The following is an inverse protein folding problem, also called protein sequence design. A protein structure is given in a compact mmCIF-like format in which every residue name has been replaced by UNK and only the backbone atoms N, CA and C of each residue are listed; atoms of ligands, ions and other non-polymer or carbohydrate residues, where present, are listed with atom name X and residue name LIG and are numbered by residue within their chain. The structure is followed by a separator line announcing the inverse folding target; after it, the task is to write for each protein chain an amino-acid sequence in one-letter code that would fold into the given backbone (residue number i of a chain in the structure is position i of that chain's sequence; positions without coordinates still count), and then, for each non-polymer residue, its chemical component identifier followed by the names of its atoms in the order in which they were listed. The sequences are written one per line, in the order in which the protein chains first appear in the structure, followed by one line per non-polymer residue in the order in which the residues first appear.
data_IF_832517544548
#
_entry.id   IF_832517544548
#
_cell.length_a   1.000
_cell.length_b   1.000
_cell.length_c   1.000
_cell.angle_alpha   90.00
_cell.angle_beta   90.00
_cell.angle_gamma   90.00
#
_symmetry.space_group_name_H-M   'P 1'
#
loop_
_entity.id
_entity.type
_entity.pdbx_description
1 polymer ?
#
# COMPACT_ATOMS: atom_id res chain seq x y z
N UNK A 1 33.02 -9.89 37.38
CA UNK A 1 32.82 -9.88 38.81
C UNK A 1 33.31 -8.51 39.36
N UNK A 2 32.38 -7.12 39.66
CA UNK A 2 33.01 -6.55 39.78
C UNK A 2 32.72 -6.00 41.51
N UNK A 3 33.21 -5.58 42.03
CA UNK A 3 33.90 -5.65 43.80
C UNK A 3 32.85 -5.25 44.39
N UNK A 4 32.45 -6.11 45.99
CA UNK A 4 31.88 -5.81 46.83
C UNK A 4 31.78 -4.43 47.70
N UNK A 5 31.08 -3.28 47.72
CA UNK A 5 31.38 -2.75 48.26
C UNK A 5 30.65 -2.57 49.77
N UNK A 6 32.14 -2.66 51.28
CA UNK A 6 32.06 -2.89 51.71
C UNK A 6 31.10 -1.94 53.22
N UNK A 7 30.20 -1.75 53.47
CA UNK A 7 29.51 -0.89 54.30
C UNK A 7 30.04 -0.38 55.58
N UNK A 8 30.36 1.08 55.38
CA UNK A 8 31.86 1.56 56.39
C UNK A 8 31.00 1.44 58.11
N UNK A 9 32.23 1.14 58.72
CA UNK A 9 31.72 0.61 60.65
C UNK A 9 30.80 2.06 60.50
N UNK A 10 30.91 3.11 60.50
CA UNK A 10 29.91 4.51 60.80
C UNK A 10 28.67 3.47 61.03
N UNK A 11 28.11 3.27 59.97
CA UNK A 11 26.37 3.08 59.40
C UNK A 11 26.03 1.99 60.43
N UNK A 12 27.32 0.99 61.27
CA UNK A 12 26.74 0.23 62.30
C UNK A 12 26.83 0.66 63.37
N UNK A 13 27.52 1.38 63.85
CA UNK A 13 27.39 2.07 65.22
C UNK A 13 26.19 3.03 65.39
N UNK A 14 25.75 3.90 64.15
CA UNK A 14 24.55 4.63 64.30
C UNK A 14 23.45 4.05 64.44
N UNK A 15 23.38 2.60 64.28
CA UNK A 15 22.06 1.73 64.05
C UNK A 15 22.03 1.42 65.71
N UNK A 16 23.54 0.83 65.95
CA UNK A 16 23.46 0.17 67.60
C UNK A 16 22.63 1.01 68.53
N UNK A 17 23.07 2.52 68.20
CA UNK A 17 22.86 3.30 69.02
C UNK A 17 21.18 3.57 68.95
N UNK A 18 20.38 3.48 67.42
CA UNK A 18 19.15 3.77 68.06
C UNK A 18 18.32 2.62 68.31
N UNK A 19 18.81 1.48 68.52
CA UNK A 19 18.40 0.45 69.08
C UNK A 19 18.54 0.30 70.40
N UNK A 20 19.69 0.64 71.07
CA UNK A 20 20.33 0.98 72.39
C UNK A 20 18.77 2.40 73.28
N UNK A 21 19.12 3.03 72.02
CA UNK A 21 17.70 4.20 72.54
C UNK A 21 16.25 4.06 72.85
N UNK A 22 15.88 2.92 72.06
CA UNK A 22 14.75 2.94 72.18
C UNK A 22 14.16 1.43 73.46
N UNK A 23 15.45 1.00 73.94
CA UNK A 23 15.59 0.65 74.81
C UNK A 23 16.11 0.88 75.96
N UNK A 24 16.68 2.31 75.98
CA UNK A 24 16.93 3.18 76.96
C UNK A 24 15.82 3.60 78.15
N UNK A 25 16.04 3.17 79.30
CA UNK A 25 14.94 3.56 80.64
C UNK A 25 14.64 2.20 80.97
N UNK A 26 14.32 1.08 80.31
CA UNK A 26 14.00 -0.08 80.45
C UNK A 26 15.24 -1.17 81.54
N UNK A 27 16.21 -0.59 81.32
CA UNK A 27 17.48 -1.02 81.90
C UNK A 27 17.68 -1.56 83.23
N UNK A 28 17.16 -0.60 84.08
CA UNK A 28 17.21 -0.72 85.56
C UNK A 28 16.03 -2.09 86.23
N UNK A 29 15.15 -2.76 84.98
CA UNK A 29 13.97 -3.62 85.21
C UNK A 29 14.16 -4.98 84.72
N UNK A 30 15.59 -5.16 83.65
CA UNK A 30 15.66 -6.03 83.30
C UNK A 30 15.76 -7.21 83.56
N UNK A 31 15.50 -7.41 85.02
CA UNK A 31 14.98 -9.05 85.83
C UNK A 31 13.69 -9.43 85.59
N UNK A 32 12.37 -9.07 84.85
CA UNK A 32 11.48 -8.91 84.47
C UNK A 32 11.09 -9.39 82.94
N UNK A 33 10.54 -11.14 83.46
CA UNK A 33 10.51 -11.44 81.85
C UNK A 33 9.69 -10.87 81.03
N UNK A 34 8.67 -10.18 81.63
CA UNK A 34 7.99 -9.42 80.28
C UNK A 34 8.73 -7.91 79.54
N UNK A 35 9.81 -7.75 80.45
CA UNK A 35 10.97 -6.34 79.91
C UNK A 35 11.19 -7.05 79.23
N UNK A 36 11.91 -8.58 79.42
CA UNK A 36 13.19 -9.20 78.59
C UNK A 36 12.14 -9.47 77.43
N UNK A 37 10.70 -9.90 77.46
CA UNK A 37 10.08 -9.99 75.89
C UNK A 37 10.36 -8.72 75.00
N UNK A 38 9.57 -8.09 75.46
CA UNK A 38 9.43 -6.69 74.87
C UNK A 38 10.81 -6.25 74.06
N UNK A 39 11.73 -6.18 75.02
CA UNK A 39 13.22 -6.16 74.20
C UNK A 39 13.71 -7.11 73.10
N UNK A 40 13.27 -8.37 73.24
CA UNK A 40 13.16 -9.05 72.19
C UNK A 40 12.60 -8.66 71.26
N UNK A 41 10.97 -8.39 71.20
CA UNK A 41 10.60 -8.11 70.14
C UNK A 41 10.92 -7.14 69.69
N UNK A 42 10.89 -5.77 70.05
CA UNK A 42 11.98 -4.40 69.57
C UNK A 42 12.98 -4.75 68.25
N UNK A 43 13.74 -5.52 69.18
CA UNK A 43 15.36 -5.80 68.60
C UNK A 43 14.80 -7.12 67.31
N UNK A 44 13.77 -8.06 67.09
CA UNK A 44 13.43 -8.69 65.86
C UNK A 44 13.01 -7.63 64.92
N UNK A 45 11.72 -6.09 65.63
CA UNK A 45 11.28 -5.45 64.31
C UNK A 45 12.37 -4.48 63.95
N UNK A 46 13.15 -4.49 64.84
CA UNK A 46 14.59 -3.29 64.10
C UNK A 46 15.28 -4.49 63.19
N UNK A 47 15.92 -5.27 63.52
CA UNK A 47 16.06 -6.57 62.33
C UNK A 47 15.65 -6.94 61.24
N UNK A 48 14.42 -7.03 61.25
CA UNK A 48 13.41 -7.35 60.27
C UNK A 48 13.26 -5.82 59.52
N UNK A 49 13.14 -4.77 59.53
CA UNK A 49 13.01 -3.34 58.95
C UNK A 49 14.35 -3.15 58.42
N UNK A 50 15.65 -3.13 58.93
CA UNK A 50 17.01 -3.24 58.34
C UNK A 50 17.18 -4.27 57.22
N UNK A 51 16.72 -5.30 57.23
CA UNK A 51 16.87 -6.02 56.46
C UNK A 51 16.04 -5.70 55.06
N UNK A 52 14.58 -5.36 54.93
CA UNK A 52 13.67 -4.34 53.87
C UNK A 52 14.94 -3.58 53.53
N UNK A 53 15.16 -2.45 54.04
CA UNK A 53 16.22 -1.34 53.34
C UNK A 53 17.37 -1.53 53.48
N UNK A 54 17.98 -3.13 53.35
CA UNK A 54 19.46 -3.53 52.94
C UNK A 54 19.57 -4.06 51.72
N UNK A 55 18.56 -5.04 51.05
CA UNK A 55 18.12 -5.97 50.29
C UNK A 55 17.55 -5.67 48.89
N UNK A 56 16.68 -3.97 48.98
CA UNK A 56 15.97 -3.77 47.55
C UNK A 56 16.95 -3.07 46.39
N UNK A 57 16.42 -3.13 45.29
CA UNK A 57 17.47 -2.43 44.28
C UNK A 57 17.21 -0.47 44.41
N UNK A 58 18.33 -0.03 44.43
CA UNK A 58 17.94 1.55 44.49
C UNK A 58 16.74 2.04 44.10
N UNK A 59 16.10 3.00 44.35
CA UNK A 59 14.70 3.64 43.91
C UNK A 59 15.21 4.19 42.14
N UNK A 60 16.31 4.33 41.95
CA UNK A 60 16.74 4.57 40.77
C UNK A 60 16.76 3.49 39.93
N UNK A 61 17.66 2.05 40.31
CA UNK A 61 18.17 1.12 39.45
C UNK A 61 15.99 0.53 39.20
N UNK A 62 15.34 0.88 39.97
CA UNK A 62 14.00 0.24 39.92
C UNK A 62 13.05 0.83 38.86
N UNK A 63 13.53 2.21 38.68
CA UNK A 63 12.80 3.00 38.08
C UNK A 63 13.46 2.78 36.22
N UNK A 64 14.98 2.75 36.16
CA UNK A 64 15.74 2.26 34.80
C UNK A 64 15.10 0.73 34.40
N UNK A 65 14.99 -0.24 35.56
CA UNK A 65 14.17 -1.14 34.93
C UNK A 65 12.76 -1.08 34.63
N UNK A 66 12.21 -0.38 35.51
CA UNK A 66 10.85 -0.26 34.86
C UNK A 66 10.63 0.69 33.08
N UNK A 67 11.46 2.01 32.89
CA UNK A 67 11.63 2.15 31.98
C UNK A 67 12.06 1.52 30.85
N UNK A 68 13.21 0.48 30.75
CA UNK A 68 13.62 -0.13 29.75
C UNK A 68 12.57 -1.30 29.39
N UNK A 69 11.81 -1.94 30.61
CA UNK A 69 10.39 -2.74 30.60
C UNK A 69 9.38 -2.13 29.49
N UNK A 70 9.33 -0.94 29.92
CA UNK A 70 8.32 0.18 29.02
C UNK A 70 8.66 0.08 27.69
N UNK A 71 10.48 0.67 27.51
CA UNK A 71 10.43 0.68 26.21
C UNK A 71 10.73 -0.62 25.52
N UNK A 72 10.80 -1.32 25.47
CA UNK A 72 11.10 -3.14 24.97
C UNK A 72 9.71 -3.43 24.93
N UNK A 73 8.53 -2.99 25.66
CA UNK A 73 7.60 -3.53 25.56
C UNK A 73 6.53 -2.64 24.21
N UNK A 74 7.12 -1.34 24.20
CA UNK A 74 6.73 -0.22 23.36
C UNK A 74 7.38 -0.72 21.94
N UNK A 75 8.76 -1.27 21.74
CA UNK A 75 9.59 -1.64 20.59
C UNK A 75 8.55 -3.19 20.25
N UNK A 76 8.34 -3.87 21.17
CA UNK A 76 7.57 -5.16 20.62
C UNK A 76 6.43 -5.19 20.02
N UNK A 77 5.39 -3.86 20.49
CA UNK A 77 4.19 -3.51 20.34
C UNK A 77 4.36 -2.49 18.48
N UNK A 78 5.26 -1.98 18.93
CA UNK A 78 5.87 -1.36 17.07
C UNK A 78 5.93 -2.19 15.98
N UNK A 79 6.70 -3.13 16.82
CA UNK A 79 7.14 -4.50 15.78
C UNK A 79 5.80 -5.25 15.20
N UNK A 80 4.63 -5.27 15.94
CA UNK A 80 3.58 -6.02 15.87
C UNK A 80 2.84 -5.34 14.96
N UNK A 81 3.01 -3.74 14.90
CA UNK A 81 1.88 -3.07 13.85
C UNK A 81 2.81 -2.52 12.50
N UNK A 82 3.84 -3.32 12.83
CA UNK A 82 4.16 -3.60 10.74
C UNK A 82 3.43 -3.97 10.29
N UNK A 83 2.94 -3.19 8.82
CA UNK A 83 1.97 -3.75 8.40
C UNK A 83 2.21 -5.07 7.51
N UNK A 84 1.31 -6.15 7.61
CA UNK A 84 1.84 -7.57 6.75
C UNK A 84 1.97 -7.26 5.51
N UNK A 85 2.71 -7.78 4.44
CA UNK A 85 3.37 -7.22 3.68
C UNK A 85 2.44 -8.67 2.39
N UNK A 86 1.49 -7.77 1.46
CA UNK A 86 0.86 -8.29 0.65
C UNK A 86 1.79 -8.92 -0.50
N UNK A 87 2.14 -10.21 -0.65
CA UNK A 87 2.97 -10.97 -1.74
C UNK A 87 2.80 -10.51 -3.41
N UNK A 88 4.39 -9.42 -3.26
CA UNK A 88 4.37 -9.11 -4.79
C UNK A 88 3.83 -9.66 -6.00
N UNK A 89 3.03 -9.07 -6.63
CA UNK A 89 2.20 -9.54 -7.64
C UNK A 89 2.65 -9.32 -9.03
N UNK A 90 3.56 -10.39 -10.09
CA UNK A 90 4.45 -9.42 -11.28
C UNK A 90 3.51 -10.01 -12.67
N UNK A 91 3.38 -9.13 -13.53
CA UNK A 91 2.39 -9.26 -14.78
C UNK A 91 3.10 -10.33 -15.05
N UNK A 92 2.15 -11.13 -16.28
CA UNK A 92 2.66 -11.96 -16.94
C UNK A 92 3.83 -11.62 -18.09
N UNK A 93 5.01 -12.01 -18.59
CA UNK A 93 6.02 -11.93 -18.97
C UNK A 93 7.11 -11.14 -18.98
N UNK A 94 7.08 -10.95 -17.18
CA UNK A 94 8.27 -9.87 -17.09
C UNK A 94 8.82 -10.52 -15.89
N UNK A 95 10.38 -11.12 -16.02
CA UNK A 95 10.98 -11.77 -15.90
C UNK A 95 11.33 -11.64 -13.71
N UNK A 96 10.89 -12.12 -12.91
CA UNK A 96 10.74 -12.07 -11.54
C UNK A 96 11.97 -11.49 -10.93
N UNK A 97 12.88 -11.90 -11.69
CA UNK A 97 14.13 -11.36 -11.36
C UNK A 97 14.93 -9.56 -11.81
N UNK A 98 14.41 -9.36 -12.27
CA UNK A 98 14.13 -7.90 -12.97
C UNK A 98 13.86 -7.06 -12.32
N UNK A 99 13.25 -7.48 -11.64
CA UNK A 99 11.64 -6.72 -10.09
C UNK A 99 12.76 -6.84 -8.96
N UNK A 100 12.75 -5.36 -8.56
CA UNK A 100 13.14 -5.01 -7.03
C UNK A 100 12.29 -5.91 -5.82
N UNK A 101 13.05 -6.69 -4.80
CA UNK A 101 12.50 -7.50 -4.07
C UNK A 101 11.60 -6.04 -2.65
N UNK A 102 10.46 -6.50 -2.78
CA UNK A 102 9.95 -5.16 -1.25
C UNK A 102 10.47 -5.96 -0.24
N UNK A 103 10.20 -7.19 0.13
CA UNK A 103 10.95 -7.39 1.38
C UNK A 103 12.51 -7.25 2.22
N UNK A 104 13.16 -7.35 0.25
CA UNK A 104 14.80 -6.76 0.53
C UNK A 104 14.91 -5.30 0.69
N UNK A 105 14.25 -4.60 -0.11
CA UNK A 105 14.41 -2.97 0.42
C UNK A 105 13.87 -2.49 1.31
N UNK A 106 12.95 -2.99 2.33
CA UNK A 106 12.39 -3.49 4.02
C UNK A 106 13.34 -3.99 4.38
N UNK A 107 14.35 -4.64 4.22
CA UNK A 107 15.56 -5.12 4.73
C UNK A 107 15.38 -6.40 5.68
N UNK A 108 13.88 -6.99 5.68
CA UNK A 108 13.00 -8.34 5.97
C UNK A 108 13.05 -9.47 4.78
N UNK A 109 13.98 -9.94 4.11
CA UNK A 109 13.96 -10.80 3.27
C UNK A 109 14.55 -12.05 3.76
N UNK A 110 13.55 -12.84 3.83
CA UNK A 110 14.55 -14.30 4.55
C UNK A 110 14.34 -15.75 3.41
N UNK A 111 14.06 -14.66 2.32
CA UNK A 111 14.29 -15.79 0.85
C UNK A 111 16.30 -15.80 0.40
N UNK A 112 16.85 -14.62 0.62
CA UNK A 112 18.36 -13.81 0.64
C UNK A 112 18.84 -14.23 -0.87
N UNK A 113 20.06 -15.24 -1.25
CA UNK A 113 20.16 -15.09 -3.01
C UNK A 113 19.28 -15.73 -3.86
N UNK A 114 18.36 -16.73 -3.15
CA UNK A 114 17.86 -17.32 -3.71
C UNK A 114 16.05 -16.91 -3.95
N UNK A 115 16.40 -15.60 -3.62
CA UNK A 115 14.73 -15.17 -3.65
C UNK A 115 14.18 -14.68 -5.79
N UNK A 116 13.15 -14.64 -5.76
CA UNK A 116 12.08 -14.93 -6.96
C UNK A 116 12.45 -13.70 -7.26
N UNK A 117 12.88 -12.61 -6.39
CA UNK A 117 12.59 -10.83 -6.62
C UNK A 117 14.68 -10.84 -6.48
N UNK A 118 14.84 -9.40 -7.74
CA UNK A 118 16.37 -9.17 -6.94
C UNK A 118 16.91 -8.42 -5.87
N UNK A 119 17.85 -8.37 -5.35
CA UNK A 119 18.52 -8.00 -4.68
C UNK A 119 18.90 -6.85 -4.80
N UNK A 120 19.23 -6.16 -6.01
CA UNK A 120 20.17 -4.96 -6.47
C UNK A 120 19.11 -4.34 -6.84
N UNK A 121 20.15 -2.74 -5.48
CA UNK A 121 18.88 -1.90 -5.03
C UNK A 121 19.04 -1.35 -6.60
N UNK A 122 19.69 -1.20 -7.75
CA UNK A 122 20.05 -0.77 -8.99
C UNK A 122 19.32 -0.60 -9.75
N UNK A 123 18.17 -2.22 -9.90
CA UNK A 123 17.57 -2.73 -10.93
C UNK A 123 15.60 -1.38 -10.34
N UNK A 124 15.87 -1.15 -8.96
CA UNK A 124 14.71 -0.12 -8.49
C UNK A 124 15.06 1.15 -8.86
N UNK A 125 15.89 1.42 -9.41
CA UNK A 125 16.11 3.04 -9.30
C UNK A 125 15.91 3.33 -10.74
N UNK A 126 14.29 4.33 -10.20
CA UNK A 126 13.83 4.78 -11.35
C UNK A 126 14.76 6.08 -12.34
N UNK A 127 15.41 5.30 -12.91
CA UNK A 127 16.13 6.63 -14.13
C UNK A 127 15.21 7.68 -14.77
N UNK A 128 15.31 8.82 -14.48
CA UNK A 128 14.89 9.64 -14.90
C UNK A 128 14.60 9.69 -16.66
N UNK A 129 14.03 9.75 -17.30
CA UNK A 129 13.21 9.78 -18.68
C UNK A 129 14.02 10.44 -18.88
N UNK A 130 14.80 10.03 -20.37
CA UNK A 130 15.42 11.24 -21.04
C UNK A 130 14.62 12.19 -22.01
N UNK A 131 14.80 13.19 -21.71
CA UNK A 131 13.53 14.38 -22.39
C UNK A 131 13.64 14.43 -23.67
N UNK A 132 12.31 14.25 -24.20
CA UNK A 132 12.08 13.78 -26.06
C UNK A 132 12.84 15.23 -26.97
N UNK A 133 12.64 16.17 -25.80
CA UNK A 133 12.56 17.62 -26.68
C UNK A 133 13.94 18.22 -26.88
N UNK A 134 15.08 17.89 -25.54
CA UNK A 134 16.14 18.66 -25.72
C UNK A 134 16.91 17.31 -26.65
N UNK A 135 17.65 18.51 -27.48
CA UNK A 135 19.12 17.89 -27.86
C UNK A 135 20.00 18.36 -27.49
N UNK A 136 20.85 17.11 -26.63
CA UNK A 136 22.43 17.15 -26.41
C UNK A 136 23.15 18.09 -26.92
N UNK A 137 22.87 17.39 -27.95
CA UNK A 137 24.23 18.45 -29.22
C UNK A 137 24.38 19.61 -28.45
N UNK A 138 23.62 20.99 -28.18
CA UNK A 138 23.22 22.09 -28.07
C UNK A 138 23.91 22.37 -27.01
N UNK A 139 24.68 21.66 -25.78
CA UNK A 139 25.22 21.85 -24.74
C UNK A 139 26.76 22.71 -24.37
N UNK A 140 27.65 22.93 -26.19
CA UNK A 140 28.67 23.00 -26.32
C UNK A 140 28.86 24.08 -27.03
N UNK A 141 28.11 25.19 -26.51
CA UNK A 141 28.30 26.60 -27.04
C UNK A 141 29.84 27.09 -26.86
N UNK A 142 30.37 27.57 -28.16
CA UNK A 142 31.72 28.47 -28.78
C UNK A 142 31.91 29.22 -27.59
N UNK A 143 31.59 30.00 -26.70
CA UNK A 143 31.66 30.65 -25.43
C UNK A 143 32.54 30.61 -24.37
N UNK A 144 32.52 28.85 -24.66
CA UNK A 144 33.46 28.16 -23.33
C UNK A 144 34.75 27.24 -24.07
N UNK A 145 35.18 27.87 -25.49
CA UNK A 145 36.12 27.34 -25.76
C UNK A 145 37.39 28.09 -25.78
N UNK A 146 38.78 27.42 -25.26
CA UNK A 146 39.59 27.88 -25.21
C UNK A 146 40.64 27.61 -27.01
N UNK A 147 41.54 28.35 -26.81
CA UNK A 147 42.23 28.75 -28.02
C UNK A 147 42.32 27.82 -28.57
N UNK A 148 42.83 26.76 -28.00
CA UNK A 148 43.51 24.98 -29.09
C UNK A 148 42.38 24.42 -29.05
N UNK A 149 41.12 24.54 -28.43
CA UNK A 149 40.18 23.72 -28.97
C UNK A 149 39.43 24.21 -30.17
N UNK A 150 39.85 26.10 -30.03
CA UNK A 150 39.17 26.45 -31.86
C UNK A 150 40.44 25.78 -32.66
N UNK A 151 41.66 25.84 -32.41
CA UNK A 151 42.76 25.62 -33.73
C UNK A 151 42.16 24.11 -33.65
N UNK A 152 41.69 23.39 -32.87
CA UNK A 152 41.66 22.19 -33.24
C UNK A 152 39.76 21.58 -34.23
N UNK A 153 39.11 22.90 -33.88
CA UNK A 153 38.21 22.24 -34.33
C UNK A 153 37.84 23.02 -35.89
N UNK A 154 39.16 23.96 -36.08
CA UNK A 154 38.96 24.61 -37.72
C UNK A 154 39.96 23.75 -38.15
N UNK A 155 40.63 22.76 -37.63
CA UNK A 155 41.20 21.70 -38.50
C UNK A 155 40.81 20.86 -38.86
N UNK A 156 39.89 20.49 -37.79
CA UNK A 156 38.88 19.21 -37.88
C UNK A 156 37.64 19.56 -38.95
N UNK A 157 36.96 21.12 -38.88
CA UNK A 157 36.02 21.30 -39.88
C UNK A 157 36.34 21.06 -41.11
N UNK A 158 37.91 21.37 -41.92
CA UNK A 158 37.91 21.39 -43.58
C UNK A 158 37.28 19.85 -43.91
N UNK A 159 37.04 18.69 -42.80
CA UNK A 159 36.86 17.59 -43.60
C UNK A 159 35.18 16.88 -43.07
N UNK A 160 34.72 17.78 -42.35
CA UNK A 160 32.92 17.50 -41.52
C UNK A 160 32.22 17.56 -42.05
N UNK A 161 31.19 17.82 -42.54
CA UNK A 161 29.89 18.81 -42.84
C UNK A 161 29.06 18.93 -41.70
N UNK A 162 28.08 20.01 -41.99
CA UNK A 162 27.65 20.48 -40.61
C UNK A 162 26.56 19.21 -40.31
N UNK A 163 26.48 19.57 -38.66
CA UNK A 163 24.96 18.49 -38.47
C UNK A 163 23.94 19.50 -38.62
N UNK A 164 22.88 18.72 -39.28
CA UNK A 164 21.20 18.74 -39.83
C UNK A 164 20.42 19.43 -38.74
N UNK A 165 19.85 20.19 -38.76
CA UNK A 165 18.41 20.34 -38.37
C UNK A 165 17.31 19.28 -38.25
N UNK A 166 17.53 18.46 -39.24
CA UNK A 166 17.01 17.35 -39.59
C UNK A 166 16.38 16.04 -38.65
N UNK A 167 15.02 15.87 -38.25
CA UNK A 167 15.31 14.73 -36.95
C UNK A 167 15.54 13.57 -37.88
N UNK A 168 16.31 12.34 -37.12
CA UNK A 168 16.71 11.42 -37.24
C UNK A 168 15.59 10.82 -37.69
N UNK A 169 15.77 9.63 -38.57
CA UNK A 169 14.38 8.58 -39.48
C UNK A 169 14.73 7.39 -37.71
N UNK A 170 15.66 6.59 -36.90
CA UNK A 170 15.65 6.28 -36.78
C UNK A 170 15.45 6.47 -35.18
N UNK A 171 15.76 7.41 -34.92
CA UNK A 171 14.80 8.68 -33.48
C UNK A 171 13.28 8.37 -33.61
N UNK A 172 12.66 8.63 -34.91
CA UNK A 172 11.46 8.44 -34.86
C UNK A 172 11.00 7.38 -35.00
N UNK A 173 11.50 6.01 -35.62
CA UNK A 173 11.35 4.48 -35.28
C UNK A 173 11.55 4.33 -33.81
N UNK A 174 12.33 4.71 -33.23
CA UNK A 174 12.59 4.65 -31.39
C UNK A 174 11.65 4.79 -30.98
N UNK A 175 11.27 6.19 -31.25
CA UNK A 175 9.77 6.48 -30.07
C UNK A 175 8.68 6.17 -30.55
N UNK A 176 8.50 5.45 -32.09
CA UNK A 176 7.21 4.90 -32.39
C UNK A 176 7.09 3.79 -31.81
N UNK A 177 8.05 2.60 -31.78
CA UNK A 177 8.18 1.57 -30.82
C UNK A 177 8.40 1.48 -29.45
N UNK A 178 8.30 3.03 -29.23
CA UNK A 178 8.94 3.35 -27.86
C UNK A 178 10.09 2.36 -26.91
N UNK A 179 10.89 2.11 -27.69
CA UNK A 179 12.67 2.25 -27.42
C UNK A 179 13.28 3.17 -27.28
N UNK A 180 13.16 4.40 -27.38
CA UNK A 180 13.70 5.46 -27.02
C UNK A 180 14.01 5.72 -25.66
N UNK A 181 15.29 5.67 -25.15
CA UNK A 181 15.10 5.66 -23.75
C UNK A 181 16.59 5.99 -23.66
N UNK A 182 17.46 5.82 -21.81
CA UNK A 182 18.18 5.52 -21.37
C UNK A 182 19.60 5.06 -22.06
N UNK A 183 19.26 4.19 -22.66
CA UNK A 183 20.34 3.02 -23.65
C UNK A 183 20.27 3.01 -24.82
N UNK A 184 19.54 3.82 -25.34
CA UNK A 184 19.02 3.48 -27.03
C UNK A 184 20.28 4.73 -27.59
N UNK A 185 21.30 4.39 -28.47
CA UNK A 185 21.82 4.95 -29.05
C UNK A 185 21.18 4.98 -30.96
N UNK A 186 21.82 5.68 -31.63
CA UNK A 186 21.31 6.10 -32.66
C UNK A 186 22.42 4.72 -33.72
N UNK A 187 20.98 4.12 -34.26
CA UNK A 187 22.18 3.53 -35.66
C UNK A 187 23.53 4.24 -36.10
N UNK A 188 22.99 5.20 -36.52
CA UNK A 188 23.65 6.19 -37.61
C UNK A 188 24.51 7.62 -36.66
N UNK A 189 25.25 6.87 -36.17
CA UNK A 189 26.57 7.45 -35.08
C UNK A 189 26.22 7.49 -33.52
N UNK A 190 25.24 7.21 -32.52
CA UNK A 190 25.19 7.66 -31.32
C UNK A 190 24.94 9.12 -30.81
N UNK A 191 25.78 9.36 -30.64
CA UNK A 191 25.85 10.97 -30.23
C UNK A 191 26.13 11.75 -31.09
N UNK A 192 26.86 11.22 -32.15
CA UNK A 192 27.26 12.18 -33.31
C UNK A 192 26.58 11.90 -34.44
N UNK A 193 25.71 11.73 -34.41
CA UNK A 193 24.79 10.87 -35.72
C UNK A 193 24.33 12.92 -36.16
N UNK A 194 24.27 12.72 -37.69
CA UNK A 194 24.21 13.74 -38.19
C UNK A 194 22.60 14.57 -38.31
N UNK A 195 21.87 13.98 -37.62
CA UNK A 195 20.55 14.32 -37.80
C UNK A 195 19.82 14.62 -36.19
N UNK A 196 18.98 15.59 -36.20
CA UNK A 196 19.14 16.06 -34.39
C UNK A 196 18.17 14.21 -33.81
N UNK A 197 18.45 14.65 -33.08
CA UNK A 197 17.65 13.48 -31.68
C UNK A 197 16.53 14.11 -30.47
N UNK A 198 15.81 14.92 -30.96
CA UNK A 198 14.75 15.32 -30.60
C UNK A 198 13.72 15.97 -31.42
N UNK A 199 12.59 15.69 -30.76
CA UNK A 199 11.44 16.39 -31.27
C UNK A 199 11.15 18.18 -31.76
N UNK A 200 10.95 18.38 -32.54
CA UNK A 200 10.61 19.77 -32.76
C UNK A 200 9.59 20.12 -31.91
N UNK A 201 9.89 21.21 -31.30
CA UNK A 201 8.90 21.82 -30.05
C UNK A 201 7.48 22.05 -30.73
N UNK A 202 6.81 21.31 -30.27
CA UNK A 202 4.95 21.49 -30.82
C UNK A 202 4.97 20.41 -31.37
N UNK A 203 5.21 19.33 -31.66
CA UNK A 203 5.07 17.76 -32.79
C UNK A 203 4.76 17.05 -31.83
N UNK A 204 3.44 16.67 -31.26
CA UNK A 204 2.62 15.54 -31.08
C UNK A 204 2.62 14.34 -31.63
N UNK A 205 3.17 13.58 -31.50
CA UNK A 205 2.85 11.62 -31.94
C UNK A 205 1.92 11.55 -31.95
N UNK A 206 1.37 10.70 -33.12
CA UNK A 206 -0.18 10.59 -33.46
C UNK A 206 -0.58 9.04 -32.85
N UNK A 207 0.04 8.58 -31.56
CA UNK A 207 -0.27 7.60 -30.88
C UNK A 207 -0.52 7.69 -29.86
N UNK A 208 -0.01 9.16 -29.38
CA UNK A 208 -0.76 9.67 -28.01
C UNK A 208 -1.49 10.51 -28.68
N UNK A 209 -1.93 10.86 -29.21
CA UNK A 209 -3.10 11.69 -29.66
C UNK A 209 -4.44 10.64 -29.54
N UNK A 210 -4.62 9.75 -30.44
CA UNK A 210 -5.34 8.86 -30.66
C UNK A 210 -5.92 7.99 -29.12
N UNK A 211 -4.99 8.00 -27.82
CA UNK A 211 -5.60 7.38 -26.74
C UNK A 211 -6.15 8.86 -25.69
N UNK A 212 -5.99 9.86 -26.22
CA UNK A 212 -6.25 11.42 -25.53
C UNK A 212 -8.09 11.70 -26.25
N UNK A 213 -8.53 11.23 -27.99
CA UNK A 213 -9.54 11.49 -28.21
C UNK A 213 -10.26 9.94 -28.09
N UNK A 214 -9.91 9.06 -27.34
CA UNK A 214 -10.89 8.04 -26.70
C UNK A 214 -11.77 8.27 -25.66
N UNK A 215 -11.04 9.49 -24.74
CA UNK A 215 -11.83 9.60 -23.58
C UNK A 215 -12.19 10.98 -23.07
N UNK A 216 -12.56 11.18 -24.11
CA UNK A 216 -13.93 12.47 -24.26
C UNK A 216 -15.57 12.00 -24.04
N UNK A 217 -15.50 11.13 -23.11
CA UNK A 217 -17.31 10.88 -22.90
C UNK A 217 -17.99 12.19 -23.13
N UNK A 218 -18.35 12.38 -24.37
CA UNK A 218 -18.95 13.54 -24.23
C UNK A 218 -20.30 13.35 -23.44
N UNK A 219 -20.40 14.99 -22.76
CA UNK A 219 -21.88 14.87 -21.67
C UNK A 219 -23.25 14.61 -22.05
N UNK A 220 -23.77 14.31 -21.83
CA UNK A 220 -25.38 13.68 -22.21
C UNK A 220 -26.30 15.17 -22.93
N UNK A 221 -26.28 15.99 -22.50
CA UNK A 221 -26.29 17.48 -22.45
C UNK A 221 -25.90 17.74 -24.02
N UNK A 222 -24.28 17.79 -24.67
CA UNK A 222 -23.63 17.83 -26.02
C UNK A 222 -24.12 16.56 -26.77
N UNK A 223 -24.07 15.39 -26.49
CA UNK A 223 -24.62 13.91 -26.91
C UNK A 223 -26.34 14.85 -27.29
N UNK A 224 -27.08 15.39 -26.62
CA UNK A 224 -28.51 15.19 -26.83
C UNK A 224 -28.67 16.28 -27.99
N UNK A 225 -27.64 17.28 -27.72
CA UNK A 225 -27.79 18.64 -28.56
C UNK A 225 -27.13 18.38 -29.99
N UNK A 226 -26.47 17.42 -30.30
CA UNK A 226 -25.96 17.09 -31.82
C UNK A 226 -26.74 16.37 -32.27
N UNK A 227 -27.85 15.47 -31.14
CA UNK A 227 -29.01 14.56 -31.78
C UNK A 227 -30.07 15.17 -32.27
N UNK A 228 -30.26 16.61 -31.37
CA UNK A 228 -30.93 17.39 -31.87
C UNK A 228 -30.68 18.73 -33.69
N UNK A 229 -29.99 18.27 -33.60
CA UNK A 229 -29.07 19.40 -34.59
C UNK A 229 -29.33 18.60 -35.75
N UNK A 230 -28.89 17.01 -35.92
CA UNK A 230 -29.27 16.04 -36.60
C UNK A 230 -30.14 15.70 -37.10
N UNK A 231 -31.34 15.73 -36.08
CA UNK A 231 -32.97 15.68 -36.25
C UNK A 231 -33.44 17.07 -37.40
N UNK A 232 -33.34 16.44 -38.53
CA UNK A 232 -34.11 17.70 -39.48
C UNK A 232 -35.75 18.21 -39.75
N UNK A 233 -35.90 19.17 -40.21
CA UNK A 233 -37.14 19.78 -40.14
C UNK A 233 -38.65 19.17 -39.72
N UNK A 234 -38.61 18.01 -40.37
CA UNK A 234 -39.69 16.74 -40.78
C UNK A 234 -39.87 16.33 -39.60
N UNK A 235 -40.24 16.84 -38.74
CA UNK A 235 -40.66 15.86 -37.01
C UNK A 235 -41.93 15.44 -36.87
N UNK A 236 -42.60 13.98 -36.89
CA UNK A 236 -43.86 13.61 -36.43
C UNK A 236 -44.13 14.18 -35.35
N UNK A 237 -45.21 14.91 -35.20
CA UNK A 237 -45.87 15.79 -33.60
C UNK A 237 -46.69 14.16 -33.45
N UNK A 238 -46.46 14.35 -31.71
CA UNK A 238 -45.92 13.32 -30.78
C UNK A 238 -48.50 13.85 -30.34
N UNK A 239 -49.01 13.28 -31.42
CA UNK A 239 -50.25 13.00 -31.23
C UNK A 239 -50.31 11.60 -30.42
N UNK A 240 -51.63 11.82 -29.89
CA UNK A 240 -52.20 9.78 -29.02
C UNK A 240 -51.99 8.91 -30.00
N UNK A 241 -52.19 8.92 -31.15
CA UNK A 241 -52.19 8.15 -32.54
C UNK A 241 -50.54 7.44 -32.52
N UNK A 242 -49.96 8.56 -32.88
CA UNK A 242 -48.21 8.33 -33.18
C UNK A 242 -47.66 8.03 -31.78
N UNK A 243 -48.09 8.34 -30.41
CA UNK A 243 -47.89 7.87 -29.47
C UNK A 243 -47.87 6.77 -29.09
N UNK A 244 -49.06 6.27 -29.37
CA UNK A 244 -49.48 4.69 -29.49
C UNK A 244 -48.99 3.49 -30.69
N UNK A 245 -49.13 4.27 -31.40
CA UNK A 245 -48.40 3.46 -32.42
C UNK A 245 -46.76 3.11 -32.29
N UNK A 246 -45.72 4.34 -31.31
CA UNK A 246 -44.73 4.58 -31.48
C UNK A 246 -44.41 3.30 -29.89
N UNK A 247 -45.36 3.11 -28.57
CA UNK A 247 -45.54 2.26 -27.58
C UNK A 247 -45.52 0.95 -28.35
N UNK A 248 -46.52 0.82 -29.04
CA UNK A 248 -46.73 -0.45 -29.43
C UNK A 248 -45.35 -1.34 -30.30
N UNK A 249 -44.41 -0.44 -31.32
CA UNK A 249 -43.24 -0.43 -32.02
C UNK A 249 -42.39 -0.77 -30.70
N UNK A 250 -42.26 0.31 -29.95
CA UNK A 250 -41.27 -0.59 -28.70
C UNK A 250 -41.35 -1.97 -27.76
N UNK A 251 -42.33 -1.77 -27.46
CA UNK A 251 -42.78 -3.18 -27.36
C UNK A 251 -42.38 -4.80 -27.88
N UNK A 252 -42.80 -4.41 -28.91
CA UNK A 252 -42.41 -5.48 -29.81
C UNK A 252 -41.52 -5.29 -30.28
N UNK A 253 -40.66 -4.19 -30.32
CA UNK A 253 -39.20 -4.28 -30.86
C UNK A 253 -38.08 -5.30 -29.33
N UNK A 254 -38.75 -4.59 -28.02
CA UNK A 254 -38.27 -5.34 -26.57
C UNK A 254 -38.99 -6.53 -26.72
N UNK A 255 -39.96 -7.28 -27.18
CA UNK A 255 -40.25 -8.52 -27.09
C UNK A 255 -39.25 -9.46 -28.00
N UNK A 256 -39.28 -8.97 -29.13
CA UNK A 256 -38.47 -9.80 -30.20
C UNK A 256 -36.79 -9.54 -29.82
N UNK A 257 -36.27 -8.25 -29.34
CA UNK A 257 -35.46 -8.79 -28.33
C UNK A 257 -34.90 -9.71 -27.47
N UNK A 258 -35.97 -9.89 -26.42
CA UNK A 258 -35.89 -10.90 -25.35
C UNK A 258 -36.50 -12.15 -26.73
N UNK A 259 -37.08 -12.47 -27.14
CA UNK A 259 -37.56 -13.45 -27.54
C UNK A 259 -35.97 -14.30 -28.19
N UNK A 260 -35.05 -13.47 -29.20
CA UNK A 260 -33.48 -13.71 -29.42
C UNK A 260 -32.69 -13.79 -28.32
N UNK A 261 -32.67 -12.82 -27.51
CA UNK A 261 -31.72 -13.60 -26.16
C UNK A 261 -32.26 -14.71 -25.46
N UNK A 262 -33.93 -15.10 -25.57
CA UNK A 262 -34.01 -16.42 -24.85
C UNK A 262 -33.87 -17.77 -25.66
N UNK A 263 -33.92 -17.70 -26.93
CA UNK A 263 -33.21 -18.36 -28.08
C UNK A 263 -31.83 -18.82 -28.02
N UNK A 264 -31.04 -17.60 -28.12
CA UNK A 264 -30.16 -17.69 -27.76
C UNK A 264 -29.51 -18.64 -26.45
N UNK A 265 -30.31 -18.20 -25.26
CA UNK A 265 -30.16 -18.64 -23.97
C UNK A 265 -30.06 -20.09 -23.73
N UNK A 266 -31.16 -20.12 -24.80
CA UNK A 266 -31.48 -22.09 -24.85
C UNK A 266 -30.50 -22.77 -25.56
N UNK A 267 -30.60 -22.16 -26.67
CA UNK A 267 -29.54 -22.61 -28.11
C UNK A 267 -28.28 -22.92 -27.11
N UNK A 268 -27.63 -22.10 -26.41
CA UNK A 268 -26.17 -22.36 -24.77
C UNK A 268 -26.48 -22.87 -24.47
N UNK A 269 -27.69 -23.42 -23.85
CA UNK A 269 -27.98 -24.36 -22.80
C UNK A 269 -28.12 -25.64 -23.59
N UNK A 270 -28.57 -25.85 -24.77
CA UNK A 270 -28.38 -27.23 -25.33
C UNK A 270 -27.42 -27.58 -25.84
N UNK A 271 -26.70 -26.90 -26.07
CA UNK A 271 -24.94 -27.12 -26.51
C UNK A 271 -24.27 -27.33 -25.47
N UNK A 272 -24.89 -27.61 -23.62
CA UNK A 272 -24.30 -27.81 -22.68
C UNK A 272 -23.14 -26.87 -22.06
N UNK A 273 -23.40 -25.26 -22.26
CA UNK A 273 -22.70 -24.58 -22.16
C UNK A 273 -23.42 -23.65 -20.70
N UNK A 274 -23.55 -24.15 -19.74
CA UNK A 274 -24.16 -23.56 -18.64
C UNK A 274 -23.65 -22.51 -18.13
N UNK A 275 -22.18 -22.85 -17.97
CA UNK A 275 -21.27 -22.19 -17.30
C UNK A 275 -21.32 -20.34 -17.32
N UNK A 276 -21.96 -19.59 -16.83
CA UNK A 276 -22.58 -18.55 -16.92
C UNK A 276 -23.68 -17.76 -17.06
N UNK A 277 -24.48 -18.77 -16.58
CA UNK A 277 -25.81 -18.14 -16.05
C UNK A 277 -26.12 -17.93 -14.31
N UNK A 278 -26.81 -16.98 -13.89
CA UNK A 278 -27.55 -16.77 -12.76
C UNK A 278 -28.15 -17.81 -12.49
N UNK A 279 -27.92 -18.33 -11.11
CA UNK A 279 -28.95 -19.17 -10.61
C UNK A 279 -30.60 -18.77 -11.03
N UNK A 280 -31.05 -17.66 -11.19
CA UNK A 280 -32.42 -17.40 -10.97
C UNK A 280 -32.52 -17.42 -12.92
N UNK A 281 -32.09 -16.82 -13.44
CA UNK A 281 -31.72 -17.09 -14.73
C UNK A 281 -31.83 -18.59 -15.16
N UNK A 282 -31.16 -19.29 -14.76
CA UNK A 282 -31.52 -20.64 -14.48
C UNK A 282 -32.80 -20.91 -14.37
N UNK A 283 -33.72 -20.98 -13.49
CA UNK A 283 -35.21 -20.88 -12.77
C UNK A 283 -36.04 -20.15 -13.49
N UNK A 284 -35.87 -19.44 -14.40
CA UNK A 284 -37.09 -18.64 -15.35
C UNK A 284 -36.50 -19.06 -16.34
N UNK A 285 -35.78 -20.13 -16.88
CA UNK A 285 -35.43 -20.41 -18.22
C UNK A 285 -36.24 -21.93 -18.29
N UNK A 286 -36.27 -22.83 -16.85
CA UNK A 286 -37.21 -23.72 -16.94
C UNK A 286 -36.72 -24.04 -15.54
N UNK A 287 -38.40 -24.25 -15.03
CA UNK A 287 -38.38 -23.99 -13.82
C UNK A 287 -38.94 -25.42 -13.57
N UNK A 288 -38.98 -26.53 -14.25
CA UNK A 288 -39.05 -28.05 -14.32
C UNK A 288 -37.47 -28.48 -13.77
N UNK A 289 -36.25 -27.68 -14.22
CA UNK A 289 -34.61 -28.45 -14.09
C UNK A 289 -34.41 -28.17 -12.64
N UNK A 290 -35.34 -26.96 -11.57
CA UNK A 290 -35.28 -27.40 -10.38
C UNK A 290 -36.10 -28.47 -9.43
N UNK A 291 -37.08 -29.32 -10.00
CA UNK A 291 -37.68 -30.36 -9.62
C UNK A 291 -37.12 -31.63 -10.21
N UNK A 292 -36.29 -32.18 -10.61
CA UNK A 292 -35.90 -33.18 -11.02
C UNK A 292 -34.61 -33.81 -10.15
N UNK A 293 -34.33 -33.16 -8.81
CA UNK A 293 -33.27 -33.38 -8.23
C UNK A 293 -34.05 -34.08 -7.25
N UNK A 294 -34.87 -35.34 -6.54
CA UNK A 294 -35.00 -36.16 -5.84
C UNK A 294 -34.26 -37.67 -5.83
N UNK A 295 -32.91 -37.42 -6.27
CA UNK A 295 -32.06 -37.78 -5.97
C UNK A 295 -31.32 -37.61 -4.99
N UNK A 296 -32.00 -38.68 -3.55
CA UNK A 296 -31.58 -38.70 -2.10
C UNK A 296 -30.09 -38.55 -1.71
N UNK A 297 -29.24 -38.91 -2.50
CA UNK A 297 -27.40 -38.77 -2.58
C UNK A 297 -27.00 -37.38 -2.37
N UNK A 298 -27.65 -36.59 -2.55
CA UNK A 298 -26.95 -35.27 -2.50
C UNK A 298 -27.55 -34.30 -1.55
N UNK A 299 -27.89 -34.70 -0.73
CA UNK A 299 -28.46 -33.51 0.55
C UNK A 299 -27.28 -32.77 1.31
N UNK A 300 -27.16 -31.93 0.88
CA UNK A 300 -26.29 -30.72 1.49
C UNK A 300 -25.95 -30.85 3.28
N UNK A 301 -25.68 -31.49 3.39
CA UNK A 301 -25.21 -31.67 5.22
C UNK A 301 -25.24 -30.30 5.72
N UNK A 302 -26.44 -30.36 6.49
CA UNK A 302 -26.55 -28.66 6.80
C UNK A 302 -25.81 -29.00 8.86
N UNK A 303 -25.38 -30.25 9.17
CA UNK A 303 -24.20 -30.27 10.01
C UNK A 303 -23.21 -29.61 10.24
N UNK A 304 -22.62 -29.70 8.79
CA UNK A 304 -21.43 -28.39 8.45
C UNK A 304 -21.91 -27.33 8.54
N UNK A 305 -22.93 -26.95 9.11
CA UNK A 305 -23.34 -25.31 9.10
C UNK A 305 -23.18 -25.36 10.51
N UNK A 306 -21.48 -25.54 11.08
CA UNK A 306 -21.90 -24.81 12.54
C UNK A 306 -21.94 -23.59 12.88
N UNK A 307 -23.00 -23.42 14.10
CA UNK A 307 -24.02 -22.23 14.31
C UNK A 307 -23.08 -21.40 15.07
N UNK A 308 -21.91 -22.11 15.77
CA UNK A 308 -20.86 -21.44 16.20
C UNK A 308 -20.11 -20.48 15.25
N UNK A 309 -19.64 -21.00 14.16
CA UNK A 309 -18.97 -19.76 12.61
C UNK A 309 -19.27 -18.81 12.07
N UNK A 310 -20.83 -19.28 11.69
CA UNK A 310 -21.36 -18.26 11.38
C UNK A 310 -21.98 -17.75 12.81
N UNK A 311 -21.78 -17.70 14.13
CA UNK A 311 -21.86 -16.90 14.92
C UNK A 311 -21.06 -15.69 15.00
N UNK A 312 -19.43 -16.41 14.91
CA UNK A 312 -18.17 -15.66 15.16
C UNK A 312 -18.01 -15.02 13.65
N UNK A 313 -18.33 -14.87 12.64
CA UNK A 313 -18.12 -14.44 11.88
C UNK A 313 -18.80 -13.22 11.54
N UNK A 314 -20.29 -13.32 11.98
CA UNK A 314 -21.27 -12.08 12.67
C UNK A 314 -21.22 -11.63 13.66
N UNK A 315 -20.22 -11.71 14.62
CA UNK A 315 -19.33 -10.63 15.50
C UNK A 315 -18.03 -10.46 14.74
N UNK A 316 -17.43 -10.69 14.00
CA UNK A 316 -16.70 -10.43 13.43
C UNK A 316 -17.18 -9.09 12.09
N UNK A 317 -17.85 -9.50 11.72
CA UNK A 317 -18.57 -8.41 11.01
C UNK A 317 -19.17 -7.13 12.10
N UNK A 318 -19.89 -7.34 12.58
CA UNK A 318 -20.42 -6.12 13.53
C UNK A 318 -18.90 -5.34 14.66
N UNK A 319 -17.76 -6.54 14.39
CA UNK A 319 -16.68 -5.28 15.02
C UNK A 319 -16.18 -4.57 14.16
N UNK A 320 -15.80 -5.29 12.85
CA UNK A 320 -15.59 -4.34 11.45
C UNK A 320 -16.29 -3.05 11.29
N UNK A 321 -17.68 -3.37 11.37
CA UNK A 321 -18.82 -2.04 11.13
C UNK A 321 -18.73 -1.18 12.42
N UNK A 322 -18.96 -1.48 13.81
CA UNK A 322 -17.99 -0.95 14.72
C UNK A 322 -16.87 0.00 14.63
N UNK A 323 -15.66 -0.56 14.29
CA UNK A 323 -14.53 0.20 14.17
C UNK A 323 -15.00 1.01 12.50
N UNK A 324 -15.43 0.78 11.93
CA UNK A 324 -15.50 1.77 10.74
C UNK A 324 -16.55 2.92 11.29
N UNK A 325 -17.56 2.53 11.60
CA UNK A 325 -17.97 3.62 11.89
C UNK A 325 -17.55 4.48 13.24
N UNK A 326 -16.57 4.46 14.12
CA UNK A 326 -15.73 5.28 14.65
C UNK A 326 -14.78 5.60 14.30
N UNK A 327 -14.53 5.12 13.57
CA UNK A 327 -12.91 5.40 12.34
C UNK A 327 -13.16 6.55 11.85
N UNK A 328 -14.75 6.51 11.02
CA UNK A 328 -15.26 7.82 10.29
C UNK A 328 -16.05 8.86 11.38
N UNK A 329 -16.29 8.72 12.76
CA UNK A 329 -16.45 9.90 13.75
C UNK A 329 -15.25 10.24 13.99
N UNK A 330 -14.19 9.93 14.12
CA UNK A 330 -12.97 10.18 14.57
C UNK A 330 -12.28 11.82 13.21
N UNK A 331 -12.88 10.96 12.15
CA UNK A 331 -12.51 12.03 11.43
C UNK A 331 -12.91 13.39 10.53
N UNK A 332 -13.86 14.00 11.29
CA UNK A 332 -15.20 15.10 11.45
C UNK A 332 -14.64 16.08 12.47
N UNK A 333 -13.51 15.78 13.60
CA UNK A 333 -13.73 16.95 14.73
C UNK A 333 -12.24 17.55 14.77
N UNK A 334 -11.60 17.25 13.83
CA UNK A 334 -10.37 18.49 13.89
C UNK A 334 -10.29 18.93 12.30
N UNK A 335 -10.62 20.83 12.42
CA UNK A 335 -10.77 21.60 11.41
C UNK A 335 -11.03 22.91 11.82
N UNK A 336 -11.49 23.38 13.04
CA UNK A 336 -11.55 25.03 13.72
C UNK A 336 -10.95 25.38 14.51
N UNK A 337 -9.87 25.77 14.31
CA UNK A 337 -8.92 26.83 15.46
C UNK A 337 -8.21 28.19 14.37
N UNK A 338 -8.93 28.72 14.09
CA UNK A 338 -8.37 30.41 13.12
C UNK A 338 -7.61 30.84 14.22
N UNK A 339 -6.34 31.47 13.61
CA UNK A 339 -5.61 32.22 13.92
C UNK A 339 -6.14 33.58 14.13
N UNK A 340 -5.60 34.18 15.11
CA UNK A 340 -5.58 35.48 15.60
C UNK A 340 -4.44 35.75 15.92
#
# INVERSE_FOLDING_TARGET
MPPKKQQTKKDKQKKEKATEDKTFGMKNKNKSAKVQRYIQQVNTQAKHNAEQRAGGPSKAEALAEKKAAEQKKREEFAALFNPVQAPQKVPFGTDPKTVLCIYFKQGNCERGAKCKFSHDLNVGRKVEKKDLYTDHRAEDTMDTWDQKKLEEVVQSKSQKQPPTDIVCKYFLEAIESSKYGWFWECPNGGTSCKYRHALPPGFVLKSKNNKADEKEEISLEEFLESERHKLGPNQTPVTLESFTQWKKTRLDKKEAEESVARKAKENRVKAGRSQGMSGRDLFDFNPALAQDYDDEEDAIDFSAFDRAETEKERERLENEKFLATNTANMSLQDGTTAAE
#
